data_IF_610122637383
#
_entry.id   IF_610122637383
#
_cell.length_a   1.000
_cell.length_b   1.000
_cell.length_c   1.000
_cell.angle_alpha   90.00
_cell.angle_beta   90.00
_cell.angle_gamma   90.00
#
_symmetry.space_group_name_H-M   'P 1'
#
loop_
_entity.id
_entity.type
_entity.pdbx_description
1 polymer ?
#
# COMPACT_ATOMS: atom_id res chain seq x y z
N UNK A 1 15.76 20.23 13.50
CA UNK A 1 16.15 19.09 14.30
C UNK A 1 16.15 18.07 13.29
N UNK A 2 17.37 17.50 12.88
CA UNK A 2 17.95 16.00 11.74
C UNK A 2 17.01 15.07 12.71
N UNK A 3 15.86 14.66 11.90
CA UNK A 3 15.39 13.40 12.26
C UNK A 3 16.27 12.25 11.72
N UNK A 4 16.92 11.74 12.40
CA UNK A 4 18.22 10.44 11.89
C UNK A 4 17.30 9.90 11.06
N UNK A 5 17.26 9.28 9.96
CA UNK A 5 17.23 8.35 9.41
C UNK A 5 17.99 7.61 9.95
N UNK A 6 17.35 6.26 10.57
CA UNK A 6 17.86 4.92 10.73
C UNK A 6 17.44 4.04 9.90
N UNK A 7 19.13 3.73 8.86
CA UNK A 7 18.68 3.12 7.34
C UNK A 7 20.07 3.25 6.46
N UNK A 8 19.91 2.91 5.41
CA UNK A 8 21.17 3.16 4.60
C UNK A 8 21.29 4.05 4.11
N UNK A 9 22.28 5.23 4.68
CA UNK A 9 22.29 6.65 4.16
C UNK A 9 22.63 6.91 2.75
N UNK A 10 23.52 5.75 1.84
CA UNK A 10 23.91 5.50 0.50
C UNK A 10 23.20 4.71 -0.56
N UNK A 11 21.78 4.03 0.41
CA UNK A 11 20.61 3.60 0.00
C UNK A 11 20.96 1.97 -0.03
N UNK A 12 19.67 0.76 -0.22
CA UNK A 12 19.49 -0.56 0.44
C UNK A 12 20.35 -1.14 -1.04
N UNK A 13 21.65 -2.24 -1.33
CA UNK A 13 21.88 -2.71 -2.32
C UNK A 13 21.09 -4.16 -2.18
N UNK A 14 20.76 -4.75 -1.17
CA UNK A 14 20.12 -6.16 -0.95
C UNK A 14 19.19 -6.48 0.11
N UNK A 15 17.98 -7.13 0.09
CA UNK A 15 16.91 -7.09 0.93
C UNK A 15 16.91 -8.75 1.41
N UNK A 16 16.79 -9.07 2.67
CA UNK A 16 16.20 -10.52 2.53
C UNK A 16 14.82 -10.64 3.67
N UNK A 17 14.14 -11.77 3.55
CA UNK A 17 13.51 -11.74 4.28
C UNK A 17 13.52 -13.11 5.00
N UNK A 18 13.58 -13.66 7.04
CA UNK A 18 13.52 -14.78 7.27
C UNK A 18 11.94 -15.32 6.67
N UNK A 19 11.99 -16.87 6.32
CA UNK A 19 10.91 -17.64 6.15
C UNK A 19 9.89 -17.27 6.84
N UNK A 20 9.39 -16.91 8.07
CA UNK A 20 8.26 -16.65 9.12
C UNK A 20 8.09 -15.10 9.03
N UNK A 21 9.31 -14.21 8.62
CA UNK A 21 8.82 -12.87 7.91
C UNK A 21 9.20 -12.09 9.35
N UNK A 22 9.61 -12.42 10.32
CA UNK A 22 10.12 -12.05 11.64
C UNK A 22 11.22 -11.14 11.38
N UNK A 23 11.73 -11.69 10.61
CA UNK A 23 12.99 -10.49 10.92
C UNK A 23 13.32 -10.35 9.06
N UNK A 24 14.19 -9.13 8.91
CA UNK A 24 14.15 -8.39 7.64
C UNK A 24 15.73 -8.16 7.67
N UNK A 25 16.78 -8.08 6.79
CA UNK A 25 17.97 -7.77 6.71
C UNK A 25 18.22 -6.74 5.33
N UNK A 26 18.50 -5.59 5.92
CA UNK A 26 19.07 -4.59 4.64
C UNK A 26 20.69 -4.86 4.62
N UNK A 27 21.02 -5.00 3.41
CA UNK A 27 22.49 -4.73 3.21
C UNK A 27 22.76 -3.06 2.20
N UNK A 28 23.14 -2.34 2.96
CA UNK A 28 23.60 -0.96 2.53
C UNK A 28 25.19 -1.11 1.39
N UNK A 29 25.28 -0.12 0.54
CA UNK A 29 26.10 -0.04 -0.64
C UNK A 29 27.66 0.43 -0.07
N UNK A 30 27.35 1.66 0.09
CA UNK A 30 28.36 2.40 0.10
C UNK A 30 28.70 2.64 1.73
N UNK A 31 28.04 1.99 2.56
CA UNK A 31 28.29 2.59 4.16
C UNK A 31 28.47 0.78 4.97
N UNK A 32 28.54 0.14 4.15
CA UNK A 32 28.66 -1.41 4.17
C UNK A 32 28.47 -1.56 5.72
N UNK A 33 27.09 -1.68 5.55
CA UNK A 33 25.85 -2.17 7.09
C UNK A 33 25.43 -2.97 6.60
N UNK A 34 25.08 -3.96 7.71
CA UNK A 34 23.88 -4.59 7.27
C UNK A 34 22.94 -4.29 8.62
N UNK A 35 21.34 -4.18 8.10
CA UNK A 35 20.54 -3.71 9.46
C UNK A 35 19.99 -4.76 9.55
N UNK A 36 19.26 -5.28 10.76
CA UNK A 36 18.67 -6.50 11.15
C UNK A 36 17.35 -5.75 11.77
N UNK A 37 16.50 -6.28 11.09
CA UNK A 37 14.79 -5.03 11.53
C UNK A 37 14.40 -6.65 11.93
N UNK A 38 13.28 -6.42 13.15
CA UNK A 38 12.62 -7.17 13.60
C UNK A 38 10.84 -6.52 12.93
N UNK A 39 10.00 -7.45 12.14
CA UNK A 39 9.02 -6.80 11.76
C UNK A 39 7.74 -7.87 12.62
N UNK A 40 7.02 -7.02 13.60
CA UNK A 40 5.25 -7.11 14.57
C UNK A 40 4.67 -6.96 13.66
N UNK A 41 3.92 -8.34 13.03
CA UNK A 41 3.02 -7.80 11.93
C UNK A 41 1.67 -7.66 13.09
N UNK A 42 1.65 -8.26 14.20
CA UNK A 42 0.76 -8.25 15.66
C UNK A 42 0.73 -7.00 16.01
N UNK A 43 1.47 -5.87 16.00
CA UNK A 43 1.68 -4.71 16.26
C UNK A 43 0.72 -3.70 14.99
N UNK A 44 0.81 -3.83 13.65
CA UNK A 44 -0.05 -3.38 12.69
C UNK A 44 -1.40 -3.94 12.69
N UNK A 45 -1.76 -5.27 13.42
CA UNK A 45 -3.09 -5.64 13.31
C UNK A 45 -3.98 -4.91 14.60
N UNK A 46 -3.19 -4.60 15.71
CA UNK A 46 -3.81 -4.52 16.76
C UNK A 46 -3.93 -3.09 16.81
N UNK A 47 -2.62 -2.03 16.02
CA UNK A 47 -3.38 -0.81 15.37
C UNK A 47 -4.53 -0.66 14.54
N UNK A 48 -5.11 -1.52 13.75
CA UNK A 48 -5.40 -1.44 12.95
C UNK A 48 -6.82 -1.46 13.29
N UNK A 49 -6.81 -2.69 14.76
CA UNK A 49 -8.11 -2.47 15.69
C UNK A 49 -8.36 -1.36 16.37
N UNK A 50 -7.07 -0.17 17.01
CA UNK A 50 -7.85 0.02 17.65
C UNK A 50 -7.47 1.31 17.24
N UNK A 51 -7.02 2.08 15.96
CA UNK A 51 -7.20 3.25 15.17
C UNK A 51 -8.13 3.91 14.56
N UNK A 52 -9.32 3.43 15.07
CA UNK A 52 -10.45 3.77 14.09
C UNK A 52 -11.14 3.44 13.29
N UNK A 53 -11.64 3.51 12.47
CA UNK A 53 -12.63 2.94 11.22
C UNK A 53 -11.71 3.24 9.97
N UNK A 54 -11.64 2.37 8.33
CA UNK A 54 -11.03 3.03 7.89
C UNK A 54 -10.16 3.28 7.31
N UNK A 55 -9.63 4.04 6.54
CA UNK A 55 -8.11 4.64 7.24
C UNK A 55 -7.25 5.00 8.13
N UNK A 56 -8.14 5.76 8.91
CA UNK A 56 -7.79 6.24 10.00
C UNK A 56 -5.80 5.73 10.61
N UNK A 57 -6.15 4.37 10.64
CA UNK A 57 -4.88 3.85 11.13
C UNK A 57 -3.86 3.85 10.51
N UNK A 58 -4.27 3.69 8.84
CA UNK A 58 -3.17 3.63 7.90
C UNK A 58 -2.08 5.00 7.52
N UNK A 59 -3.38 6.17 7.55
CA UNK A 59 -2.74 7.93 7.14
C UNK A 59 -1.72 8.26 7.10
N UNK A 60 -0.91 7.88 8.26
CA UNK A 60 0.57 7.66 8.89
C UNK A 60 1.57 7.20 8.07
N UNK A 61 1.42 5.78 7.53
CA UNK A 61 1.94 5.02 6.43
C UNK A 61 2.10 5.83 5.02
N UNK A 62 1.43 6.67 4.46
CA UNK A 62 0.84 7.34 3.30
C UNK A 62 2.33 8.75 3.58
N UNK A 63 3.41 9.40 3.01
CA UNK A 63 4.19 10.16 2.48
C UNK A 63 3.17 10.90 2.72
N UNK A 64 3.51 11.91 3.22
CA UNK A 64 3.22 13.16 4.03
C UNK A 64 1.64 13.09 4.77
N UNK A 65 0.96 12.05 5.30
CA UNK A 65 0.07 11.72 5.79
C UNK A 65 -1.36 12.19 5.08
N UNK A 66 -2.55 12.29 5.75
CA UNK A 66 -3.71 12.59 5.13
C UNK A 66 -3.65 13.53 4.77
N UNK A 67 -2.98 14.76 4.66
CA UNK A 67 -2.87 16.08 4.57
C UNK A 67 -1.60 15.99 3.38
N UNK A 68 -0.97 15.08 2.87
CA UNK A 68 -0.05 15.16 2.24
C UNK A 68 -0.85 15.06 0.54
N UNK A 69 0.64 15.25 -0.41
CA UNK A 69 -0.26 15.63 -1.56
C UNK A 69 -0.68 13.66 -2.31
N UNK A 70 0.42 13.04 -1.70
CA UNK A 70 -0.37 11.72 -2.68
C UNK A 70 -1.14 11.30 -1.76
N UNK A 71 -1.79 11.61 -0.68
CA UNK A 71 -2.81 11.30 -0.56
C UNK A 71 -4.02 11.54 -0.49
N UNK A 72 -3.70 12.55 -1.26
CA UNK A 72 -5.52 13.50 -2.23
C UNK A 72 -5.32 12.65 -3.41
N UNK A 73 -3.88 12.47 -4.25
CA UNK A 73 -3.73 12.23 -5.89
C UNK A 73 -4.23 10.60 -5.70
N UNK A 74 -4.11 10.14 -3.98
CA UNK A 74 -4.56 8.24 -3.97
C UNK A 74 -6.34 8.55 -4.14
N UNK A 75 -6.85 9.49 -3.52
CA UNK A 75 -8.27 9.13 -3.21
C UNK A 75 -8.73 9.66 -4.50
N UNK A 76 -8.24 10.31 -5.56
CA UNK A 76 -8.58 11.32 -6.42
C UNK A 76 -8.84 10.26 -8.02
N UNK A 77 -7.75 9.08 -7.77
CA UNK A 77 -7.63 7.99 -8.52
C UNK A 77 -8.39 7.17 -8.01
N UNK A 78 -8.51 6.67 -6.94
CA UNK A 78 -9.30 5.46 -6.54
C UNK A 78 -11.26 6.07 -7.00
N UNK A 79 -11.18 7.42 -6.48
CA UNK A 79 -12.91 7.73 -7.15
C UNK A 79 -13.09 7.62 -8.81
N UNK A 80 -12.08 8.33 -9.62
CA UNK A 80 -11.74 7.87 -10.42
C UNK A 80 -12.24 6.34 -11.25
N UNK A 81 -11.43 5.26 -10.84
CA UNK A 81 -11.68 4.39 -10.76
C UNK A 81 -12.82 3.48 -10.70
N UNK A 82 -13.66 4.25 -9.52
CA UNK A 82 -14.68 3.49 -9.39
C UNK A 82 -15.40 4.03 -9.67
N UNK A 83 -15.88 5.06 -10.54
CA UNK A 83 -16.60 6.01 -11.58
C UNK A 83 -16.45 5.33 -12.74
N UNK A 84 -15.30 4.94 -13.40
CA UNK A 84 -14.90 4.34 -14.32
C UNK A 84 -15.73 2.74 -14.34
N UNK A 85 -15.13 2.26 -13.57
CA UNK A 85 -15.88 0.37 -13.10
C UNK A 85 -17.61 0.66 -13.59
N UNK A 86 -18.20 1.77 -13.08
CA UNK A 86 -19.23 1.70 -14.10
C UNK A 86 -20.20 2.21 -14.95
N UNK A 87 -19.20 2.00 -16.07
CA UNK A 87 -19.13 2.61 -17.61
C UNK A 87 -19.19 4.12 -17.48
N UNK A 88 -18.63 3.98 -18.93
CA UNK A 88 -18.49 5.49 -19.05
C UNK A 88 -19.32 6.04 -19.57
N UNK A 89 -20.26 5.48 -20.36
CA UNK A 89 -21.88 5.85 -21.60
C UNK A 89 -23.17 5.65 -20.48
N UNK A 90 -22.94 5.39 -19.05
CA UNK A 90 -24.25 5.01 -18.38
C UNK A 90 -24.75 6.62 -18.02
N UNK A 91 -26.22 6.10 -18.11
CA UNK A 91 -27.52 7.15 -17.57
C UNK A 91 -27.68 7.14 -16.52
N UNK A 92 -26.81 6.09 -15.64
CA UNK A 92 -27.23 5.75 -14.63
C UNK A 92 -26.74 6.82 -13.22
N UNK A 93 -27.13 7.31 -11.97
CA UNK A 93 -27.14 7.96 -11.33
C UNK A 93 -25.10 7.36 -10.57
N UNK A 94 -24.40 8.32 -10.54
CA UNK A 94 -22.84 7.35 -9.96
C UNK A 94 -23.06 7.56 -8.73
N UNK A 95 -22.47 6.14 -8.12
CA UNK A 95 -22.50 5.90 -6.92
C UNK A 95 -21.33 6.03 -6.11
N UNK A 96 -20.89 6.40 -5.54
CA UNK A 96 -19.38 6.57 -4.46
C UNK A 96 -19.67 5.11 -3.44
N UNK A 97 -19.15 3.72 -4.05
CA UNK A 97 -19.58 2.90 -2.74
C UNK A 97 -18.56 2.53 -2.16
N UNK A 98 -17.20 3.75 -2.44
CA UNK A 98 -16.03 3.47 -1.76
C UNK A 98 -15.22 1.97 -1.95
N UNK A 99 -15.48 1.56 -3.36
CA UNK A 99 -14.84 -0.03 -3.59
C UNK A 99 -14.74 0.37 -5.01
N UNK A 100 -13.68 -0.51 -5.37
CA UNK A 100 -13.24 -0.23 -6.82
C UNK A 100 -13.02 -2.06 -7.37
N UNK A 101 -13.31 -2.40 -8.84
CA UNK A 101 -12.98 -3.43 -9.00
C UNK A 101 -11.05 -4.45 -8.45
N UNK A 102 -11.09 -5.79 -7.85
CA UNK A 102 -10.25 -5.97 -8.01
C UNK A 102 -9.02 -5.69 -8.87
N UNK A 103 -9.51 -6.02 -10.25
CA UNK A 103 -8.72 -5.77 -11.46
C UNK A 103 -8.31 -4.17 -12.06
N UNK A 104 -8.82 -3.62 -11.03
CA UNK A 104 -8.17 -1.91 -10.93
C UNK A 104 -6.54 -1.65 -10.26
N UNK A 105 -6.45 -3.00 -9.64
CA UNK A 105 -5.53 -2.85 -8.24
C UNK A 105 -4.13 -2.26 -9.04
N UNK A 106 -3.69 -2.83 -10.09
CA UNK A 106 -2.61 -2.75 -11.09
C UNK A 106 -2.72 -1.27 -11.41
N UNK A 107 -3.41 -0.81 -11.89
CA UNK A 107 -3.43 0.39 -12.66
C UNK A 107 -3.28 1.90 -11.42
N UNK A 108 -3.88 1.70 -9.63
CA UNK A 108 -4.11 2.10 -8.83
C UNK A 108 -2.62 2.12 -8.76
N UNK A 109 -1.79 1.25 -8.34
CA UNK A 109 -0.74 1.32 -8.19
C UNK A 109 0.13 2.17 -8.88
N UNK A 110 0.31 2.01 -10.42
CA UNK A 110 0.91 2.65 -11.26
C UNK A 110 0.70 4.26 -11.08
N UNK A 111 -0.59 5.01 -11.01
CA UNK A 111 -0.61 6.13 -10.97
C UNK A 111 -0.50 6.62 -9.45
N UNK A 112 -0.20 5.68 -8.64
CA UNK A 112 0.42 6.02 -7.12
C UNK A 112 2.13 6.37 -7.76
N UNK A 113 2.81 6.02 -8.37
CA UNK A 113 3.97 6.34 -8.42
C UNK A 113 4.85 4.90 -8.67
N UNK A 114 4.00 3.57 -8.33
CA UNK A 114 4.37 2.21 -7.95
C UNK A 114 4.47 1.34 -9.22
N UNK A 115 5.06 1.01 -9.66
CA UNK A 115 4.96 -0.20 -10.96
C UNK A 115 5.22 -1.61 -10.81
N UNK A 116 4.41 -2.12 -9.92
CA UNK A 116 4.78 -3.51 -9.84
C UNK A 116 4.50 -4.17 -11.42
N UNK A 117 6.14 -5.79 -10.82
CA UNK A 117 6.16 -6.67 -11.81
C UNK A 117 5.34 -7.37 -12.03
N UNK A 118 5.00 -8.26 -12.97
CA UNK A 118 4.07 -9.38 -13.09
C UNK A 118 3.92 -10.04 -12.74
N UNK A 119 4.86 -10.57 -11.33
CA UNK A 119 4.78 -11.46 -10.51
C UNK A 119 4.61 -10.67 -9.37
N UNK A 120 4.32 -9.23 -8.91
CA UNK A 120 4.03 -8.62 -7.47
C UNK A 120 2.56 -8.52 -8.17
N UNK A 121 2.06 -8.08 -9.54
CA UNK A 121 1.04 -7.70 -9.78
C UNK A 121 -0.13 -9.42 -9.34
N UNK A 122 0.44 -10.23 -9.71
CA UNK A 122 -0.17 -11.73 -9.36
C UNK A 122 -0.31 -12.26 -7.89
N UNK A 123 0.70 -11.32 -7.07
CA UNK A 123 1.07 -12.00 -5.70
C UNK A 123 -0.55 -11.19 -5.17
N UNK A 124 -0.04 -9.85 -5.48
CA UNK A 124 -1.35 -9.11 -5.00
C UNK A 124 -3.03 -9.66 -5.10
N UNK A 125 -3.09 -9.78 -6.47
CA UNK A 125 -4.26 -10.40 -6.72
C UNK A 125 -5.03 -11.69 -5.80
N UNK A 126 -3.80 -12.34 -6.23
CA UNK A 126 -3.98 -13.67 -5.20
C UNK A 126 -4.17 -13.78 -4.02
N UNK A 127 -3.72 -12.61 -2.78
CA UNK A 127 -3.52 -12.40 -1.58
C UNK A 127 -5.12 -11.83 -1.77
N UNK A 128 -5.75 -10.85 -2.47
CA UNK A 128 -6.92 -10.28 -2.14
C UNK A 128 -7.78 -11.30 -2.65
N UNK A 129 -7.95 -12.42 -3.57
CA UNK A 129 -8.52 -13.20 -4.08
C UNK A 129 -9.05 -14.37 -2.70
N UNK A 130 -7.99 -14.67 -2.15
CA UNK A 130 -7.57 -15.75 -0.74
C UNK A 130 -8.19 -14.94 0.12
N UNK A 131 -8.58 -13.88 0.05
CA UNK A 131 -9.49 -13.39 1.37
C UNK A 131 -10.94 -12.95 0.66
N UNK A 132 -11.25 -14.00 -0.58
CA UNK A 132 -12.11 -13.97 -1.08
C UNK A 132 -12.82 -12.91 -1.31
N UNK A 133 -11.98 -11.85 -1.75
CA UNK A 133 -12.57 -10.37 -1.93
C UNK A 133 -11.99 -10.09 -3.86
N UNK A 134 -13.77 -9.39 -4.38
CA UNK A 134 -13.76 -9.15 -5.55
C UNK A 134 -13.28 -7.40 -6.01
N UNK A 135 -13.87 -6.90 -4.68
CA UNK A 135 -13.80 -5.25 -4.36
C UNK A 135 -12.64 -5.11 -3.73
N UNK A 136 -11.94 -3.90 -3.95
CA UNK A 136 -10.79 -3.70 -2.62
C UNK A 136 -10.98 -2.20 -2.08
N UNK A 137 -10.82 -2.02 -1.28
CA UNK A 137 -11.29 -0.53 -0.87
C UNK A 137 -9.89 0.17 -0.63
N UNK A 138 -9.84 1.57 -0.26
CA UNK A 138 -8.31 2.31 -0.24
C UNK A 138 -8.07 2.04 0.60
N UNK A 139 -8.71 1.52 1.99
CA UNK A 139 -7.73 0.45 3.06
C UNK A 139 -6.55 -0.71 2.95
N UNK A 140 -7.50 -1.21 1.87
CA UNK A 140 -7.04 -2.18 1.29
C UNK A 140 -5.58 -2.54 0.53
N UNK A 141 -5.79 -1.33 -0.20
CA UNK A 141 -5.01 -0.84 -1.02
C UNK A 141 -3.64 -0.45 -0.62
N UNK A 142 -3.52 0.33 0.68
CA UNK A 142 -2.90 0.69 1.53
C UNK A 142 -1.54 -0.30 2.34
N UNK A 143 -2.86 -1.36 2.45
CA UNK A 143 -2.12 -2.42 3.12
C UNK A 143 -1.57 -3.59 2.37
N UNK A 144 -1.05 -3.44 1.05
CA UNK A 144 -0.57 -3.99 0.11
C UNK A 144 0.62 -3.56 -0.27
#
# INVERSE_FOLDING_TARGET
GAMGLIGHPGGVRGLAASHDGRIVVSTGGDDYAVFLWEVDTGALEAMALMGGAGLEPFQALVPGGKDGQLYDEMRDYFYLAELRAQGEESTEERSITGRVPLASVPDLMRAFGYYPSNFEIREMLHECARKGKETVTMADLVRL
#
